data_IF_050728376166
#
_entry.id   IF_050728376166
#
_cell.length_a   1.000
_cell.length_b   1.000
_cell.length_c   1.000
_cell.angle_alpha   90.00
_cell.angle_beta   90.00
_cell.angle_gamma   90.00
#
_symmetry.space_group_name_H-M   'P 1'
#
loop_
_entity.id
_entity.type
_entity.pdbx_description
1 polymer ?
#
# COMPACT_ATOMS: atom_id res chain seq x y z
N UNK A 1 -22.49 -3.13 -58.86
CA UNK A 1 -23.43 -4.19 -58.31
C UNK A 1 -22.63 -4.69 -57.02
N UNK A 2 -23.18 -5.22 -55.75
CA UNK A 2 -24.90 -5.55 -55.84
C UNK A 2 -25.11 -5.48 -54.14
N UNK A 3 -25.96 -4.78 -54.15
CA UNK A 3 -26.61 -4.61 -52.36
C UNK A 3 -26.34 -6.41 -52.09
N UNK A 4 -25.77 -6.73 -50.56
CA UNK A 4 -27.24 -8.14 -50.28
C UNK A 4 -26.78 -7.23 -48.69
N UNK A 5 -28.37 -7.77 -48.49
CA UNK A 5 -29.06 -6.99 -47.31
C UNK A 5 -29.93 -8.72 -46.81
N UNK A 6 -29.62 -8.89 -45.59
CA UNK A 6 -30.49 -10.53 -45.04
C UNK A 6 -31.01 -10.08 -43.75
N UNK A 7 -32.24 -9.84 -43.71
CA UNK A 7 -33.30 -10.02 -42.87
C UNK A 7 -33.94 -11.58 -43.03
N UNK A 8 -34.18 -12.15 -41.70
CA UNK A 8 -35.09 -12.98 -41.89
C UNK A 8 -35.91 -13.02 -40.39
N UNK A 9 -37.01 -13.35 -40.39
CA UNK A 9 -37.91 -13.07 -38.81
C UNK A 9 -37.67 -13.96 -37.93
N UNK A 10 -38.43 -13.28 -36.39
CA UNK A 10 -38.88 -14.27 -35.48
C UNK A 10 -39.49 -15.70 -35.72
N UNK A 11 -39.88 -16.03 -34.51
CA UNK A 11 -41.02 -16.67 -34.25
C UNK A 11 -40.84 -17.97 -32.75
N UNK A 12 -41.59 -17.43 -31.86
CA UNK A 12 -42.15 -18.65 -31.05
C UNK A 12 -42.02 -18.52 -29.77
N UNK A 13 -43.26 -18.17 -28.56
CA UNK A 13 -43.39 -17.87 -27.38
C UNK A 13 -44.02 -18.93 -26.55
N UNK A 14 -43.79 -19.20 -25.41
CA UNK A 14 -44.83 -19.07 -23.91
C UNK A 14 -43.73 -19.54 -22.53
N UNK A 15 -44.23 -18.23 -21.92
CA UNK A 15 -44.76 -18.13 -21.00
C UNK A 15 -44.16 -19.68 -19.65
N UNK A 16 -44.36 -18.71 -18.42
CA UNK A 16 -44.56 -19.21 -17.22
C UNK A 16 -43.78 -20.10 -16.33
N UNK A 17 -43.40 -19.28 -15.31
CA UNK A 17 -43.28 -19.69 -14.19
C UNK A 17 -42.79 -18.91 -12.86
N UNK A 18 -43.69 -17.70 -12.43
CA UNK A 18 -43.22 -17.33 -10.94
C UNK A 18 -42.75 -18.33 -10.22
N UNK A 19 -42.00 -17.91 -8.98
CA UNK A 19 -41.41 -18.60 -8.19
C UNK A 19 -39.95 -18.44 -7.23
N UNK A 20 -40.63 -17.16 -6.52
CA UNK A 20 -39.77 -17.04 -4.70
C UNK A 20 -39.11 -16.53 -4.84
N UNK A 21 -39.18 -15.66 -3.97
CA UNK A 21 -37.89 -14.65 -3.40
C UNK A 21 -36.95 -15.24 -2.60
N UNK A 22 -36.12 -14.81 -2.21
CA UNK A 22 -34.88 -14.70 -0.70
C UNK A 22 -34.35 -16.60 -0.54
N UNK A 23 -32.66 -15.91 -1.02
CA UNK A 23 -32.12 -16.33 0.10
C UNK A 23 -31.14 -15.41 0.04
N UNK A 24 -30.78 -14.50 0.42
CA UNK A 24 -29.53 -13.78 1.05
C UNK A 24 -28.66 -14.58 1.74
N UNK A 25 -27.37 -15.10 0.95
CA UNK A 25 -26.53 -16.08 1.78
C UNK A 25 -25.53 -15.18 1.97
N UNK A 26 -25.27 -14.17 2.39
CA UNK A 26 -24.00 -13.22 2.75
C UNK A 26 -22.56 -14.00 2.88
N UNK A 27 -21.69 -14.26 1.34
CA UNK A 27 -20.83 -15.28 1.46
C UNK A 27 -19.59 -14.35 1.82
N UNK A 28 -19.77 -14.40 3.63
CA UNK A 28 -18.37 -13.75 3.62
C UNK A 28 -17.70 -15.03 3.07
N UNK A 29 -16.71 -14.91 1.85
CA UNK A 29 -15.41 -15.36 1.72
C UNK A 29 -14.42 -15.71 2.42
N UNK A 30 -13.94 -16.94 2.85
CA UNK A 30 -12.89 -16.70 4.40
C UNK A 30 -11.97 -16.61 3.97
N UNK A 31 -11.00 -16.02 4.64
CA UNK A 31 -9.31 -15.52 4.15
C UNK A 31 -8.56 -16.12 3.55
N UNK A 32 -9.25 -17.77 3.28
CA UNK A 32 -8.01 -18.70 2.63
C UNK A 32 -7.96 -18.41 1.08
N UNK A 33 -8.41 -17.24 0.57
CA UNK A 33 -7.75 -17.05 -0.45
C UNK A 33 -6.81 -16.12 -0.88
N UNK A 34 -6.18 -15.37 0.65
CA UNK A 34 -5.50 -14.84 0.19
C UNK A 34 -3.95 -15.00 0.70
N UNK A 35 -3.93 -16.43 1.31
CA UNK A 35 -2.52 -17.30 1.08
C UNK A 35 -2.24 -18.03 -0.10
N UNK A 36 -3.31 -18.01 -1.39
CA UNK A 36 -3.03 -18.51 -2.32
C UNK A 36 -2.68 -17.53 -3.42
N UNK A 37 -2.51 -15.91 -3.06
CA UNK A 37 -2.29 -15.22 -4.01
C UNK A 37 -0.63 -14.78 -3.49
N UNK A 38 -0.13 -15.07 -2.43
CA UNK A 38 1.00 -14.92 -2.04
C UNK A 38 1.89 -15.59 -3.21
N UNK A 39 2.72 -14.79 -3.90
CA UNK A 39 3.87 -15.50 -4.75
C UNK A 39 4.96 -15.20 -3.70
N UNK A 40 6.00 -16.51 -3.70
CA UNK A 40 7.15 -16.49 -2.76
C UNK A 40 8.30 -15.97 -3.07
N UNK A 41 8.13 -15.25 -4.81
CA UNK A 41 8.98 -14.23 -5.34
C UNK A 41 8.56 -12.70 -4.53
N UNK A 42 7.73 -12.61 -4.06
CA UNK A 42 6.96 -10.88 -3.59
C UNK A 42 7.53 -11.19 -2.40
N UNK A 43 7.29 -11.76 -1.57
CA UNK A 43 7.23 -12.55 0.10
C UNK A 43 8.95 -12.03 0.45
N UNK A 44 10.12 -12.35 -0.63
CA UNK A 44 11.25 -12.70 -0.47
C UNK A 44 11.73 -10.96 -0.47
N UNK A 45 11.05 -10.43 -1.58
CA UNK A 45 11.59 -8.89 -1.97
C UNK A 45 10.90 -7.90 -0.92
N UNK A 46 9.94 -8.60 -0.52
CA UNK A 46 9.19 -7.63 0.49
C UNK A 46 9.98 -7.71 1.83
N UNK A 47 10.46 -9.04 2.21
CA UNK A 47 11.31 -8.95 3.10
C UNK A 47 13.07 -7.83 2.63
N UNK A 48 13.62 -7.94 1.61
CA UNK A 48 14.59 -7.11 0.97
C UNK A 48 13.78 -5.77 1.34
N UNK A 49 12.73 -4.90 0.74
CA UNK A 49 12.38 -4.10 0.92
C UNK A 49 12.24 -3.31 2.02
N UNK A 50 11.56 -4.14 2.96
CA UNK A 50 11.80 -3.86 4.41
C UNK A 50 13.26 -3.19 5.15
N UNK A 51 14.25 -4.00 4.69
CA UNK A 51 15.31 -3.50 5.39
C UNK A 51 15.89 -2.24 4.95
N UNK A 52 15.86 -2.63 3.81
CA UNK A 52 16.07 -1.02 3.18
C UNK A 52 15.23 0.31 3.75
N UNK A 53 13.89 -0.09 3.51
CA UNK A 53 13.12 0.69 4.40
C UNK A 53 13.56 1.30 5.98
N UNK A 54 14.00 0.32 6.86
CA UNK A 54 14.77 0.22 8.24
C UNK A 54 16.26 1.32 8.02
N UNK A 55 16.88 0.85 7.03
CA UNK A 55 18.10 1.29 6.77
C UNK A 55 17.91 3.17 6.44
N UNK A 56 16.50 3.03 5.31
CA UNK A 56 16.04 4.40 5.05
C UNK A 56 15.83 5.18 6.23
N UNK A 57 14.98 4.70 7.28
CA UNK A 57 14.20 5.77 8.08
C UNK A 57 15.44 5.35 9.18
N UNK A 58 16.72 4.67 9.37
CA UNK A 58 17.76 4.79 10.29
C UNK A 58 18.79 6.09 10.19
N UNK A 59 18.23 6.79 9.15
CA UNK A 59 19.07 8.27 8.42
C UNK A 59 17.82 9.57 7.76
N UNK A 60 16.83 9.40 8.46
CA UNK A 60 15.19 9.57 8.26
C UNK A 60 15.82 11.20 8.09
N UNK A 61 15.20 12.56 7.49
CA UNK A 61 15.71 13.61 7.52
C UNK A 61 14.66 14.86 8.18
N UNK A 62 14.18 14.24 9.83
CA UNK A 62 13.20 15.03 10.31
C UNK A 62 13.50 16.58 10.46
N UNK A 63 13.25 17.71 9.54
CA UNK A 63 13.72 18.71 10.16
C UNK A 63 15.16 18.95 9.58
N UNK A 64 15.39 20.23 9.64
CA UNK A 64 16.36 21.32 8.98
C UNK A 64 17.48 20.62 9.25
N UNK A 65 17.69 20.40 10.54
CA UNK A 65 19.40 19.82 11.10
C UNK A 65 20.33 18.80 11.13
N UNK A 66 19.25 17.66 11.44
CA UNK A 66 20.21 16.68 12.11
C UNK A 66 19.09 15.23 11.20
N UNK A 67 20.21 14.03 11.07
CA UNK A 67 19.04 12.76 10.80
C UNK A 67 18.68 12.10 12.00
N UNK A 68 17.63 11.50 12.14
CA UNK A 68 17.05 10.96 13.19
C UNK A 68 16.98 9.32 13.01
N UNK A 69 17.12 8.85 13.83
CA UNK A 69 17.22 7.56 14.04
C UNK A 69 15.71 6.69 14.61
N UNK A 70 15.09 6.55 13.29
CA UNK A 70 13.72 6.11 13.35
C UNK A 70 13.88 4.32 13.83
N UNK A 71 12.83 3.77 14.48
CA UNK A 71 12.60 2.55 14.60
C UNK A 71 11.59 1.95 14.45
N UNK A 72 11.40 1.12 13.44
CA UNK A 72 9.62 0.36 13.42
C UNK A 72 9.69 -0.77 13.93
N UNK A 73 8.76 -0.75 14.92
CA UNK A 73 8.46 -1.62 16.08
C UNK A 73 8.00 -3.37 14.77
N UNK A 74 8.26 -4.32 15.50
CA UNK A 74 8.53 -5.54 14.71
C UNK A 74 7.08 -5.93 14.39
N UNK A 75 5.76 -5.38 14.97
CA UNK A 75 4.59 -5.80 14.91
C UNK A 75 4.30 -4.33 13.42
N UNK A 76 5.00 -3.55 13.77
CA UNK A 76 4.47 -2.27 12.59
C UNK A 76 4.94 -3.06 11.12
N UNK A 77 5.86 -3.73 11.08
CA UNK A 77 6.88 -3.98 9.83
C UNK A 77 5.86 -5.14 9.71
N UNK A 78 5.47 -6.05 10.30
CA UNK A 78 4.39 -7.00 9.84
C UNK A 78 3.32 -7.29 9.01
N UNK A 79 2.93 -5.77 9.78
CA UNK A 79 1.34 -5.04 9.16
C UNK A 79 1.60 -4.73 7.64
N UNK A 80 2.78 -3.87 7.68
CA UNK A 80 3.26 -2.82 6.62
C UNK A 80 3.72 -3.64 5.55
N UNK A 81 4.10 -5.14 5.46
CA UNK A 81 4.40 -6.36 4.53
C UNK A 81 3.07 -7.07 4.29
N UNK A 82 2.28 -7.31 4.93
CA UNK A 82 1.01 -7.54 4.46
C UNK A 82 0.25 -7.31 3.76
N UNK A 83 0.35 -5.74 3.90
CA UNK A 83 -0.50 -4.44 4.08
C UNK A 83 0.14 -3.82 2.56
N UNK A 84 1.32 -4.33 2.11
CA UNK A 84 2.15 -3.56 0.79
C UNK A 84 1.95 -5.24 -0.42
N UNK A 85 1.66 -6.44 0.24
CA UNK A 85 1.79 -7.54 -0.19
C UNK A 85 0.26 -7.56 -1.40
N UNK A 86 -0.74 -7.21 0.02
CA UNK A 86 -2.35 -7.39 -0.30
C UNK A 86 -2.90 -6.14 -1.41
N UNK A 87 -1.53 -4.89 -1.69
CA UNK A 87 -2.18 -3.93 -2.36
C UNK A 87 -1.66 -3.85 -3.83
N UNK A 88 -0.49 -4.42 -3.87
CA UNK A 88 0.79 -5.18 -5.15
C UNK A 88 -0.05 -6.49 -5.72
N UNK A 89 -0.62 -7.25 -4.78
CA UNK A 89 -1.10 -8.39 -5.96
C UNK A 89 -2.18 -8.14 -6.91
N UNK A 90 -3.15 -7.24 -7.01
CA UNK A 90 -3.96 -6.82 -8.02
C UNK A 90 -2.86 -6.19 -9.22
N UNK A 91 -1.72 -5.52 -9.21
CA UNK A 91 -1.06 -4.72 -10.27
C UNK A 91 -0.16 -5.53 -10.98
N UNK A 92 0.02 -5.31 -12.24
CA UNK A 92 0.51 -6.00 -13.29
C UNK A 92 2.36 -6.03 -12.29
N UNK A 93 3.22 -7.48 -12.50
CA UNK A 93 4.21 -7.37 -11.80
C UNK A 93 4.42 -7.72 -10.43
N UNK A 94 3.05 -7.37 -9.85
CA UNK A 94 3.09 -7.85 -8.31
C UNK A 94 3.76 -6.62 -7.42
N UNK A 95 4.45 -6.75 -6.85
CA UNK A 95 5.16 -6.10 -5.62
C UNK A 95 6.26 -5.31 -6.27
N UNK A 96 6.93 -6.15 -7.35
CA UNK A 96 7.90 -5.94 -8.26
C UNK A 96 7.80 -4.42 -9.07
N UNK A 97 6.70 -4.45 -9.29
CA UNK A 97 6.21 -3.17 -10.21
C UNK A 97 5.75 -1.66 -9.42
N UNK A 98 6.39 -1.84 -7.91
CA UNK A 98 5.71 -0.74 -6.75
C UNK A 98 7.07 0.24 -6.80
N UNK A 99 6.78 1.44 -7.01
CA UNK A 99 7.63 2.81 -6.44
C UNK A 99 6.90 2.97 -4.84
N UNK A 100 7.75 2.72 -4.11
CA UNK A 100 7.21 2.89 -2.99
C UNK A 100 7.94 4.23 -2.27
N UNK A 101 6.97 5.58 -1.78
CA UNK A 101 7.39 6.64 -1.64
C UNK A 101 7.17 6.60 0.26
N UNK A 102 7.86 7.32 0.94
CA UNK A 102 8.04 7.07 2.24
C UNK A 102 7.94 8.39 2.89
N UNK A 103 7.19 8.06 3.93
CA UNK A 103 6.66 9.65 4.63
C UNK A 103 6.53 9.25 6.18
N UNK A 104 7.39 10.62 6.78
CA UNK A 104 6.46 9.81 8.43
C UNK A 104 5.67 11.13 8.74
N UNK A 105 4.77 11.19 9.50
CA UNK A 105 3.38 11.99 9.94
C UNK A 105 4.06 12.19 11.42
N UNK A 106 4.38 13.80 11.45
CA UNK A 106 4.65 14.73 12.88
C UNK A 106 3.40 15.67 13.54
N UNK A 107 2.39 15.29 13.58
CA UNK A 107 1.35 16.51 14.47
C UNK A 107 0.59 17.01 12.86
N UNK A 108 0.66 17.70 12.50
CA UNK A 108 0.28 18.38 10.86
C UNK A 108 1.68 18.56 9.96
N UNK A 109 2.64 17.93 10.50
CA UNK A 109 3.50 17.94 9.63
C UNK A 109 3.74 16.28 8.81
N UNK A 110 4.72 16.14 7.60
CA UNK A 110 4.28 14.92 6.73
C UNK A 110 5.69 15.23 6.13
N UNK A 111 6.98 14.16 6.34
CA UNK A 111 8.29 14.60 6.11
C UNK A 111 8.49 13.40 4.84
N UNK A 112 8.52 13.18 3.70
CA UNK A 112 9.16 12.57 2.70
C UNK A 112 10.36 12.35 3.19
N UNK A 113 10.83 10.73 3.29
CA UNK A 113 12.13 10.32 3.96
C UNK A 113 12.52 9.31 3.05
N UNK A 114 11.77 9.30 1.48
CA UNK A 114 12.92 8.39 0.64
C UNK A 114 11.55 8.07 -0.21
N UNK A 115 12.44 7.67 -1.55
CA UNK A 115 11.60 6.98 -2.69
C UNK A 115 12.13 5.51 -3.08
N UNK A 116 12.02 4.41 -3.28
CA UNK A 116 12.55 3.11 -3.44
C UNK A 116 11.73 2.27 -4.82
N UNK A 117 12.14 2.17 -5.74
CA UNK A 117 12.09 1.14 -6.64
C UNK A 117 11.80 -0.23 -5.88
N UNK A 118 10.53 -0.98 -5.92
CA UNK A 118 11.04 -2.77 -5.28
C UNK A 118 11.57 -3.09 -6.19
N UNK A 119 11.93 -3.45 -7.23
CA UNK A 119 12.91 -4.04 -8.31
C UNK A 119 13.42 -2.99 -8.61
N UNK A 120 15.03 -2.71 -9.10
CA UNK A 120 15.36 -1.97 -10.13
C UNK A 120 15.80 -2.34 -11.26
N UNK A 121 15.06 -3.37 -11.68
CA UNK A 121 15.21 -4.38 -12.97
C UNK A 121 14.11 -3.90 -13.76
N UNK A 122 12.68 -3.57 -13.16
CA UNK A 122 11.59 -3.04 -13.76
C UNK A 122 10.51 -1.42 -13.19
N UNK A 123 10.66 -1.23 -14.53
CA UNK A 123 9.93 0.62 -14.43
C UNK A 123 8.82 -0.21 -13.37
N UNK A 124 8.49 1.05 -12.70
CA UNK A 124 7.31 1.15 -11.39
C UNK A 124 6.05 1.92 -12.39
N UNK A 125 5.05 0.97 -12.28
CA UNK A 125 3.75 1.22 -13.17
C UNK A 125 2.76 1.89 -12.03
N UNK A 126 2.92 1.44 -10.64
CA UNK A 126 2.21 2.13 -9.71
C UNK A 126 3.15 2.45 -8.31
N UNK A 127 2.30 3.30 -7.53
CA UNK A 127 3.10 3.88 -6.42
C UNK A 127 2.97 3.27 -5.13
N UNK A 128 2.90 3.08 -3.94
CA UNK A 128 2.69 3.01 -2.75
C UNK A 128 3.36 4.10 -1.64
N UNK A 129 2.24 4.60 -1.58
CA UNK A 129 2.95 6.04 -0.46
C UNK A 129 2.47 5.60 1.23
N UNK A 130 3.58 4.89 1.77
CA UNK A 130 3.81 4.66 2.91
C UNK A 130 4.14 5.59 3.74
N UNK A 131 2.91 5.60 4.58
CA UNK A 131 3.10 6.60 5.62
C UNK A 131 3.12 6.56 7.15
N UNK A 132 3.89 6.02 8.14
CA UNK A 132 4.52 6.06 9.05
C UNK A 132 4.44 7.29 9.92
N UNK A 133 3.62 7.05 11.42
CA UNK A 133 3.36 7.90 12.40
C UNK A 133 4.93 7.92 13.43
N UNK A 134 5.03 9.01 14.01
CA UNK A 134 5.71 9.28 15.18
C UNK A 134 5.08 9.11 16.67
N UNK A 135 5.42 8.12 17.59
CA UNK A 135 4.40 8.08 18.64
C UNK A 135 5.42 8.94 19.31
N UNK A 136 4.04 10.14 19.69
CA UNK A 136 3.61 11.41 20.35
C UNK A 136 3.79 11.35 21.36
N UNK A 137 4.29 10.26 22.30
CA UNK A 137 4.57 10.53 23.85
C UNK A 137 5.68 10.72 24.12
N UNK A 138 6.71 10.44 22.81
CA UNK A 138 8.38 10.87 23.06
C UNK A 138 8.93 12.19 22.38
N UNK A 139 8.38 12.91 21.56
CA UNK A 139 9.00 14.04 21.26
C UNK A 139 9.45 15.08 21.65
N UNK A 140 7.95 15.65 22.29
CA UNK A 140 7.95 16.99 23.04
C UNK A 140 8.83 16.99 24.15
N UNK A 141 9.56 16.18 24.81
CA UNK A 141 10.18 15.92 25.53
C UNK A 141 12.08 15.95 25.05
N UNK A 142 12.38 15.83 23.72
CA UNK A 142 13.22 15.63 23.28
C UNK A 142 13.69 17.13 21.92
N UNK A 143 12.81 17.41 22.03
CA UNK A 143 12.99 19.15 21.28
C UNK A 143 13.79 20.20 21.94
N UNK A 144 13.91 20.30 22.84
CA UNK A 144 15.14 20.78 23.78
C UNK A 144 16.57 20.10 23.91
N UNK A 145 16.78 18.82 23.79
CA UNK A 145 17.95 18.15 24.11
C UNK A 145 18.81 17.63 22.61
N UNK A 146 17.85 18.27 21.37
CA UNK A 146 18.11 18.10 19.61
C UNK A 146 18.61 19.35 19.65
N UNK A 147 18.92 20.70 20.48
CA UNK A 147 19.48 21.86 20.34
C UNK A 147 20.94 21.86 20.94
N UNK A 148 20.84 20.82 22.08
CA UNK A 148 22.36 21.12 22.76
C UNK A 148 22.74 20.00 23.62
N UNK A 149 22.37 18.85 22.77
CA UNK A 149 22.70 17.17 23.97
C UNK A 149 23.00 16.35 22.57
N UNK A 150 23.74 15.10 23.27
CA UNK A 150 24.44 14.46 21.89
C UNK A 150 22.95 13.40 21.46
N UNK A 151 23.14 13.59 20.27
CA UNK A 151 21.74 13.24 19.39
C UNK A 151 22.08 11.69 18.90
N UNK A 152 21.45 10.25 19.88
CA UNK A 152 21.42 9.36 19.56
C UNK A 152 20.90 8.37 20.10
N UNK A 153 19.23 8.89 20.81
CA UNK A 153 18.30 8.32 20.93
C UNK A 153 17.37 7.97 19.90
N UNK A 154 17.39 6.34 19.90
CA UNK A 154 16.33 6.31 18.55
C UNK A 154 14.63 6.36 19.03
N UNK A 155 14.20 7.00 18.08
CA UNK A 155 12.61 7.59 17.94
C UNK A 155 11.70 6.14 17.59
N UNK A 156 10.82 5.63 18.37
CA UNK A 156 10.43 4.92 17.84
C UNK A 156 8.54 5.23 17.02
N UNK A 157 8.73 4.75 15.97
CA UNK A 157 7.34 4.94 15.54
C UNK A 157 5.89 4.12 16.18
N UNK A 158 4.86 4.66 15.80
CA UNK A 158 3.81 4.22 16.27
C UNK A 158 3.14 3.12 15.31
N UNK A 159 2.59 1.81 15.80
CA UNK A 159 1.80 1.24 15.08
C UNK A 159 0.79 1.57 13.86
N UNK A 160 0.44 2.65 14.09
CA UNK A 160 -0.87 2.94 13.36
C UNK A 160 0.28 3.65 12.16
N UNK A 161 -0.37 3.35 10.92
CA UNK A 161 0.06 3.51 9.61
C UNK A 161 -0.67 3.86 8.57
N UNK A 162 -0.58 4.37 7.57
CA UNK A 162 -1.39 4.19 6.33
C UNK A 162 -0.58 3.61 4.60
N UNK A 163 -0.82 2.80 4.17
CA UNK A 163 -0.63 2.98 2.85
C UNK A 163 -1.38 3.11 1.61
N UNK A 164 -1.41 4.22 0.50
CA UNK A 164 -1.81 4.70 -0.61
C UNK A 164 -1.01 3.96 -1.46
N UNK A 165 -2.52 3.24 -2.67
CA UNK A 165 -1.73 3.10 -4.21
C UNK A 165 -2.40 4.01 -5.17
N UNK A 166 -1.29 4.33 -6.09
CA UNK A 166 -1.57 5.52 -7.00
C UNK A 166 -1.13 4.92 -8.40
N UNK A 167 -2.22 4.36 -9.43
CA UNK A 167 -1.44 4.03 -10.88
C UNK A 167 -0.63 4.88 -11.14
N UNK A 168 0.26 4.72 -11.69
CA UNK A 168 1.30 6.13 -12.51
C UNK A 168 0.78 6.49 -14.03
N UNK A 169 0.73 5.76 -14.47
CA UNK A 169 -0.07 5.70 -15.84
C UNK A 169 -1.29 5.35 -16.24
N UNK A 170 -2.59 6.25 -15.43
CA UNK A 170 -3.70 5.63 -15.89
C UNK A 170 -4.53 6.97 -15.79
N UNK A 171 -5.30 7.35 -16.69
CA UNK A 171 -6.68 8.20 -16.92
C UNK A 171 -7.51 8.49 -15.77
N UNK A 172 -7.66 7.43 -14.92
CA UNK A 172 -8.63 7.74 -14.00
C UNK A 172 -8.24 8.07 -12.25
N UNK A 173 -9.21 9.24 -12.09
CA UNK A 173 -9.03 9.97 -10.86
C UNK A 173 -8.78 8.97 -9.65
N UNK A 174 -8.27 9.01 -8.84
CA UNK A 174 -7.69 8.12 -7.25
C UNK A 174 -9.01 7.67 -6.73
N UNK A 175 -8.94 6.76 -6.49
CA UNK A 175 -10.66 5.43 -5.54
C UNK A 175 -9.44 5.84 -4.86
N UNK A 176 -10.72 6.40 -3.76
CA UNK A 176 -9.69 6.25 -2.41
C UNK A 176 -11.33 5.16 -1.96
N UNK A 177 -10.78 3.84 -0.89
CA UNK A 177 -11.16 3.34 -0.55
C UNK A 177 -11.28 3.44 0.93
N UNK A 178 -12.29 3.45 1.77
CA UNK A 178 -12.49 3.87 2.98
C UNK A 178 -12.45 2.30 3.50
N UNK A 179 -12.48 2.23 4.30
CA UNK A 179 -11.79 0.61 5.12
C UNK A 179 -12.60 0.89 6.45
#
# INVERSE_FOLDING_TARGET
GRLETSDCESLGSASGSEGDAEYAEGVSLPDMDLELLHDPEDELLCANLMDVVQATLGRAPLGAKRCSRLLMPAQLQAQVRTELLRLACSEPCGLRGALLDLCVEHGKACHDVGHIAADPAVVPTFQLTLVLRLDSRLWPKIQGLFASGPAFAPLKLSTGFRVIKKKLYSSEQLLIEEC
#
